data_IF_550500701863
#
_entry.id   IF_550500701863
#
_cell.length_a   1.000
_cell.length_b   1.000
_cell.length_c   1.000
_cell.angle_alpha   90.00
_cell.angle_beta   90.00
_cell.angle_gamma   90.00
#
_symmetry.space_group_name_H-M   'P 1'
#
loop_
_entity.id
_entity.type
_entity.pdbx_description
1 polymer ?
#
# COMPACT_ATOMS: atom_id res chain seq x y z
N UNK A 1 5.23 -23.97 21.08
CA UNK A 1 6.32 -24.61 20.11
C UNK A 1 6.71 -23.04 18.98
N UNK A 2 7.71 -22.05 19.16
CA UNK A 2 8.36 -21.15 18.50
C UNK A 2 7.97 -21.65 16.93
N UNK A 3 7.15 -20.78 16.20
CA UNK A 3 7.22 -21.23 14.71
C UNK A 3 8.16 -21.07 13.70
N UNK A 4 8.74 -21.84 12.98
CA UNK A 4 10.18 -21.46 12.17
C UNK A 4 9.89 -20.13 11.51
N UNK A 5 10.24 -18.95 11.87
CA UNK A 5 10.42 -18.00 10.79
C UNK A 5 10.74 -18.15 9.57
N UNK A 6 11.76 -18.63 9.63
CA UNK A 6 12.74 -18.33 8.30
C UNK A 6 11.88 -19.53 6.51
N UNK A 7 11.17 -20.69 7.77
CA UNK A 7 10.51 -21.34 6.68
C UNK A 7 9.26 -20.92 6.69
N UNK A 8 8.91 -20.46 7.30
CA UNK A 8 6.98 -18.88 6.68
C UNK A 8 7.63 -18.46 5.86
N UNK A 9 8.47 -17.61 5.73
CA UNK A 9 9.03 -17.22 4.91
C UNK A 9 9.20 -17.71 3.39
N UNK A 10 10.07 -18.46 3.38
CA UNK A 10 10.20 -19.30 2.27
C UNK A 10 8.95 -19.85 1.53
N UNK A 11 8.27 -20.55 2.34
CA UNK A 11 7.37 -21.12 1.69
C UNK A 11 6.24 -19.86 1.41
N UNK A 12 5.85 -18.93 1.66
CA UNK A 12 5.37 -17.53 1.59
C UNK A 12 6.13 -16.52 0.35
N UNK A 13 7.20 -17.55 -0.31
CA UNK A 13 8.23 -16.42 -0.97
C UNK A 13 8.29 -15.32 -0.91
N UNK A 14 8.45 -15.03 0.53
CA UNK A 14 9.09 -14.00 1.33
C UNK A 14 10.59 -13.70 1.45
N UNK A 15 11.39 -14.46 0.85
CA UNK A 15 12.44 -14.86 1.14
C UNK A 15 13.92 -14.33 0.33
N UNK A 16 14.45 -12.96 -0.02
CA UNK A 16 15.77 -13.31 -0.64
C UNK A 16 16.78 -12.99 -0.65
N UNK A 17 17.24 -12.82 0.24
CA UNK A 17 18.88 -13.10 1.10
C UNK A 17 18.86 -12.98 2.66
N UNK A 18 19.60 -13.98 3.43
CA UNK A 18 19.50 -14.53 4.75
C UNK A 18 21.10 -14.69 4.88
N UNK A 19 21.35 -13.65 6.13
CA UNK A 19 22.91 -14.02 6.69
C UNK A 19 23.29 -15.53 7.17
N UNK A 20 24.46 -15.80 7.02
CA UNK A 20 24.61 -17.38 7.79
C UNK A 20 24.60 -17.05 9.40
N UNK A 21 23.85 -18.32 9.67
CA UNK A 21 23.49 -18.15 11.09
C UNK A 21 22.20 -17.56 11.67
N UNK A 22 21.40 -16.85 10.60
CA UNK A 22 20.44 -16.04 10.81
C UNK A 22 19.30 -17.19 11.60
N UNK A 23 18.82 -18.47 10.58
CA UNK A 23 18.11 -19.47 11.13
C UNK A 23 18.52 -20.06 12.09
N UNK A 24 19.75 -20.13 12.74
CA UNK A 24 20.05 -21.06 13.97
C UNK A 24 19.90 -19.91 14.80
N UNK A 25 19.64 -18.80 14.85
CA UNK A 25 19.84 -17.92 16.20
C UNK A 25 18.03 -17.56 16.33
N UNK A 26 17.52 -17.81 15.06
CA UNK A 26 15.71 -17.56 15.53
C UNK A 26 15.34 -18.50 15.54
N UNK A 27 15.79 -20.03 15.35
CA UNK A 27 15.70 -21.38 16.35
C UNK A 27 15.64 -21.47 17.82
N UNK A 28 16.80 -20.51 18.20
CA UNK A 28 17.93 -20.58 19.62
C UNK A 28 16.87 -19.99 20.75
N UNK A 29 16.40 -18.85 20.02
CA UNK A 29 16.03 -17.48 21.02
C UNK A 29 14.82 -16.48 20.76
N UNK A 30 14.07 -16.34 21.31
CA UNK A 30 13.33 -14.88 21.16
C UNK A 30 14.38 -13.19 20.48
N UNK A 31 14.28 -13.36 19.31
CA UNK A 31 14.52 -12.74 18.62
C UNK A 31 13.97 -11.16 18.66
N UNK A 32 14.64 -10.14 18.82
CA UNK A 32 14.09 -8.58 18.26
C UNK A 32 14.70 -8.15 17.18
N UNK A 33 13.91 -7.98 16.17
CA UNK A 33 14.03 -7.24 14.65
C UNK A 33 13.54 -6.21 14.38
N UNK A 34 13.81 -5.62 13.53
CA UNK A 34 13.71 -4.45 12.96
C UNK A 34 13.22 -4.09 11.62
N UNK A 35 12.20 -3.47 11.39
CA UNK A 35 12.17 -2.69 9.84
C UNK A 35 12.17 -1.27 9.71
N UNK A 36 13.01 -0.18 9.04
CA UNK A 36 12.91 1.17 9.06
C UNK A 36 12.00 1.24 7.60
N UNK A 37 11.63 2.18 8.28
CA UNK A 37 10.44 2.72 6.70
C UNK A 37 10.59 5.29 6.62
N UNK A 38 10.79 5.50 6.15
CA UNK A 38 11.11 6.98 5.60
C UNK A 38 9.82 7.29 6.05
N UNK A 39 9.17 8.40 6.29
CA UNK A 39 8.22 8.84 6.19
C UNK A 39 8.22 10.09 5.06
N UNK A 40 7.87 9.61 3.54
CA UNK A 40 8.37 10.24 2.69
C UNK A 40 6.61 10.49 2.17
N UNK A 41 5.39 10.55 2.72
CA UNK A 41 4.59 10.75 2.60
C UNK A 41 3.35 10.45 3.56
N UNK A 42 2.23 10.79 3.89
CA UNK A 42 1.34 10.75 4.99
C UNK A 42 0.41 9.63 5.06
N UNK A 43 1.15 8.72 3.81
CA UNK A 43 0.63 7.28 4.24
C UNK A 43 1.63 6.48 3.00
N UNK A 44 1.24 5.30 3.92
CA UNK A 44 1.89 4.28 3.29
C UNK A 44 1.40 3.21 2.17
N UNK A 45 2.16 2.46 1.31
CA UNK A 45 1.41 2.17 -0.03
C UNK A 45 1.53 0.33 -0.14
N UNK A 46 0.48 -0.02 -1.00
CA UNK A 46 0.88 -1.64 -0.74
C UNK A 46 2.41 -2.18 -0.81
N UNK A 47 2.88 -1.27 -1.84
CA UNK A 47 4.58 -1.42 -2.13
C UNK A 47 4.99 -1.78 -0.73
N UNK A 48 4.85 -1.27 0.45
CA UNK A 48 5.46 -1.29 1.82
C UNK A 48 4.99 -2.58 2.50
N UNK A 49 3.81 -2.80 2.53
CA UNK A 49 3.14 -3.92 2.92
C UNK A 49 3.61 -5.01 3.01
N UNK A 50 4.39 -5.14 2.32
CA UNK A 50 5.84 -6.62 2.20
C UNK A 50 6.40 -6.71 3.28
N UNK A 51 7.23 -5.96 3.54
CA UNK A 51 7.49 -5.71 4.67
C UNK A 51 7.03 -5.26 6.15
N UNK A 52 6.19 -4.86 5.87
CA UNK A 52 4.94 -4.91 6.94
C UNK A 52 4.45 -6.18 7.38
N UNK A 53 4.46 -7.52 6.55
CA UNK A 53 3.95 -8.44 6.65
C UNK A 53 4.94 -9.32 7.03
N UNK A 54 6.11 -9.19 6.43
CA UNK A 54 7.19 -9.84 7.40
C UNK A 54 7.20 -9.42 9.10
N UNK A 55 7.08 -8.19 9.28
CA UNK A 55 7.22 -7.92 10.72
C UNK A 55 5.95 -8.80 11.65
N UNK A 56 4.77 -8.65 11.05
CA UNK A 56 3.61 -9.17 10.86
C UNK A 56 3.87 -11.45 11.52
N UNK A 57 4.60 -11.60 10.37
CA UNK A 57 5.10 -13.33 10.43
C UNK A 57 5.71 -13.20 11.45
N UNK A 58 6.62 -12.57 11.86
CA UNK A 58 7.93 -12.47 12.40
C UNK A 58 7.66 -12.62 14.26
N UNK A 59 6.60 -11.86 14.15
CA UNK A 59 5.33 -11.46 15.69
C UNK A 59 5.05 -12.73 16.05
N UNK A 60 3.94 -13.07 14.81
CA UNK A 60 3.20 -14.50 15.07
C UNK A 60 3.99 -15.75 15.34
N UNK A 61 5.31 -15.60 14.79
CA UNK A 61 6.10 -16.45 14.78
C UNK A 61 7.25 -16.53 16.45
N UNK A 62 6.46 -15.58 16.98
CA UNK A 62 6.98 -15.83 18.44
C UNK A 62 8.26 -14.75 18.90
N UNK A 63 8.55 -14.14 17.55
CA UNK A 63 10.05 -12.76 17.84
C UNK A 63 9.29 -11.37 18.31
N UNK A 64 9.97 -10.59 18.69
CA UNK A 64 9.48 -9.01 19.12
C UNK A 64 9.90 -8.32 17.55
N UNK A 65 8.92 -7.77 16.93
CA UNK A 65 8.98 -6.49 15.91
C UNK A 65 9.60 -5.19 16.70
N UNK A 66 10.59 -4.65 16.06
CA UNK A 66 10.54 -3.20 16.08
C UNK A 66 10.36 -2.59 14.77
N UNK A 67 9.23 -1.27 14.79
CA UNK A 67 9.47 -0.83 13.46
C UNK A 67 9.97 0.59 13.59
N UNK A 68 10.96 0.81 12.95
CA UNK A 68 11.35 2.29 12.73
C UNK A 68 11.00 3.15 11.76
N UNK A 69 10.56 4.40 12.69
CA UNK A 69 10.54 5.68 11.60
C UNK A 69 11.74 6.52 11.51
N UNK A 70 11.95 6.52 10.09
CA UNK A 70 12.67 7.26 10.14
C UNK A 70 13.02 8.72 10.23
N UNK A 71 12.52 9.25 11.27
CA UNK A 71 12.36 10.68 11.42
C UNK A 71 13.52 11.77 10.74
N UNK A 72 14.53 11.00 11.19
CA UNK A 72 16.10 11.85 10.82
C UNK A 72 16.46 11.84 9.52
N UNK A 73 16.64 9.94 8.78
CA UNK A 73 16.95 9.32 7.61
C UNK A 73 16.31 10.04 6.60
N UNK A 74 14.68 10.81 6.66
CA UNK A 74 13.48 10.58 6.03
C UNK A 74 14.25 12.37 5.42
N UNK A 75 14.86 12.81 6.40
CA UNK A 75 15.45 14.85 6.18
C UNK A 75 16.55 14.21 5.04
N UNK A 76 17.39 13.23 4.81
CA UNK A 76 18.47 12.97 4.02
C UNK A 76 18.03 12.23 3.11
N UNK A 77 16.75 11.09 2.95
CA UNK A 77 16.41 10.72 1.81
C UNK A 77 17.26 9.34 1.10
N UNK A 78 16.83 7.84 0.91
CA UNK A 78 17.36 6.93 0.53
C UNK A 78 17.62 6.91 -0.77
N UNK A 79 18.77 6.35 -1.39
CA UNK A 79 19.29 6.76 -2.31
C UNK A 79 18.86 4.99 -3.14
N UNK A 80 18.90 4.24 -2.50
CA UNK A 80 18.66 2.81 -2.78
C UNK A 80 17.01 2.61 -4.02
N UNK A 81 17.65 2.38 -4.85
CA UNK A 81 16.57 1.70 -6.16
C UNK A 81 15.82 3.44 -6.18
N UNK A 82 16.94 4.34 -6.48
CA UNK A 82 16.27 5.41 -7.18
C UNK A 82 17.93 5.60 -7.87
N UNK A 83 16.99 6.57 -9.22
CA UNK A 83 17.61 7.44 -10.12
C UNK A 83 18.38 8.69 -9.88
N UNK A 84 17.49 9.44 -8.54
CA UNK A 84 17.83 10.95 -9.09
C UNK A 84 17.52 11.25 -7.31
N UNK A 85 17.90 12.14 -7.10
CA UNK A 85 18.17 12.94 -5.68
C UNK A 85 16.54 12.69 -5.25
N UNK A 86 16.28 12.40 -4.23
CA UNK A 86 14.86 13.17 -3.42
C UNK A 86 14.37 14.19 -3.03
N UNK A 87 13.69 15.24 -2.82
CA UNK A 87 13.39 16.25 -2.85
C UNK A 87 13.24 16.19 -1.21
N UNK A 88 13.96 16.97 -0.32
CA UNK A 88 14.02 16.95 1.38
C UNK A 88 12.61 18.08 1.81
N UNK A 89 11.95 16.84 2.76
CA UNK A 89 10.63 17.41 3.41
C UNK A 89 11.18 18.53 4.26
N UNK A 90 10.29 19.45 4.51
CA UNK A 90 10.54 20.45 6.08
C UNK A 90 9.99 19.23 7.06
N UNK A 91 10.31 19.73 7.59
CA UNK A 91 9.92 19.36 9.44
C UNK A 91 8.63 18.81 10.01
N UNK A 92 8.10 19.93 9.47
CA UNK A 92 6.34 20.02 9.86
C UNK A 92 5.81 19.13 9.19
N UNK A 93 5.85 18.74 7.90
CA UNK A 93 5.29 17.81 6.95
C UNK A 93 5.51 16.64 7.25
N UNK A 94 7.01 16.17 7.90
CA UNK A 94 7.73 15.31 8.49
C UNK A 94 7.45 14.27 9.34
N UNK A 95 7.00 15.12 10.38
CA UNK A 95 6.11 14.88 11.84
C UNK A 95 4.60 14.92 12.00
N UNK A 96 4.36 15.59 10.41
CA UNK A 96 2.60 14.90 10.28
C UNK A 96 3.42 13.67 9.58
N UNK A 97 3.84 13.33 8.81
CA UNK A 97 3.84 12.09 7.85
C UNK A 97 4.26 11.02 8.98
N UNK A 98 5.15 10.97 10.05
CA UNK A 98 5.44 10.37 10.90
C UNK A 98 3.92 9.90 11.93
N UNK A 99 3.42 10.79 12.35
CA UNK A 99 2.21 10.40 12.99
C UNK A 99 1.31 9.07 12.11
N UNK A 100 0.87 10.27 10.76
CA UNK A 100 0.01 9.41 9.65
C UNK A 100 0.47 7.85 9.52
N UNK A 101 1.82 7.63 9.56
CA UNK A 101 2.38 6.09 9.67
C UNK A 101 2.29 5.00 10.54
N UNK A 102 2.85 5.86 11.47
CA UNK A 102 2.39 5.12 13.50
C UNK A 102 0.93 4.84 13.46
N UNK A 103 0.11 5.58 13.10
CA UNK A 103 -1.55 4.88 13.11
C UNK A 103 -1.81 3.74 12.08
N UNK A 104 -1.30 3.81 10.73
CA UNK A 104 -1.53 3.02 9.98
C UNK A 104 -0.88 1.65 10.30
N UNK A 105 0.98 1.41 10.70
CA UNK A 105 1.64 0.24 11.30
C UNK A 105 0.54 -0.28 12.81
N UNK A 106 -0.22 0.52 13.20
CA UNK A 106 -0.86 0.41 14.52
C UNK A 106 -1.43 -1.05 14.46
N UNK A 107 -2.32 -1.15 12.81
CA UNK A 107 -2.88 -2.12 12.46
C UNK A 107 -2.83 -3.62 11.70
N UNK A 108 -1.19 -3.61 12.19
CA UNK A 108 -0.90 -5.22 11.68
C UNK A 108 -0.15 -5.79 12.61
N UNK A 109 0.53 -5.18 13.74
CA UNK A 109 1.34 -5.90 14.67
C UNK A 109 0.64 -5.13 16.15
N UNK A 110 0.59 -6.18 16.90
CA UNK A 110 0.06 -6.36 18.19
C UNK A 110 1.51 -5.02 19.21
N UNK A 111 0.74 -3.93 19.20
CA UNK A 111 1.97 -2.98 20.47
C UNK A 111 0.97 -3.16 21.79
N UNK A 112 -0.22 -3.43 21.93
CA UNK A 112 -0.95 -3.19 23.39
C UNK A 112 -0.76 -4.55 24.37
N UNK A 113 -0.58 -5.73 23.57
CA UNK A 113 -0.46 -7.20 24.57
C UNK A 113 0.56 -6.94 25.70
N UNK A 114 0.71 -7.46 26.66
CA UNK A 114 1.15 -7.76 27.70
C UNK A 114 2.65 -8.77 27.50
N UNK A 115 2.73 -9.08 26.24
CA UNK A 115 3.41 -10.23 25.79
C UNK A 115 4.97 -9.96 25.36
N UNK A 116 5.75 -10.91 26.40
CA UNK A 116 7.15 -10.01 25.61
C UNK A 116 7.65 -9.54 24.45
N UNK A 117 6.86 -10.83 23.26
CA UNK A 117 6.95 -9.93 21.76
C UNK A 117 6.09 -8.79 20.93
N UNK A 118 5.59 -8.45 22.20
CA UNK A 118 5.08 -6.94 21.84
C UNK A 118 5.55 -6.01 20.89
N UNK A 119 5.17 -5.75 20.04
CA UNK A 119 5.59 -4.47 19.23
C UNK A 119 6.32 -3.32 19.73
N UNK A 120 7.55 -2.78 19.20
CA UNK A 120 7.76 -1.28 19.47
C UNK A 120 7.81 -0.60 18.55
N UNK A 121 7.11 0.57 18.47
CA UNK A 121 7.62 1.60 17.66
C UNK A 121 8.55 2.92 18.29
N UNK A 122 9.89 3.22 17.26
CA UNK A 122 10.75 4.24 17.25
C UNK A 122 10.97 5.19 16.55
N UNK A 123 11.18 6.44 16.99
CA UNK A 123 12.06 7.09 15.54
C UNK A 123 13.53 7.44 15.60
N UNK A 124 14.30 7.51 14.95
CA UNK A 124 15.62 7.13 15.13
C UNK A 124 15.74 8.63 15.36
N UNK A 125 15.27 10.03 14.87
CA UNK A 125 15.25 11.41 15.10
C UNK A 125 15.62 11.49 16.61
N UNK A 126 14.81 10.58 17.22
CA UNK A 126 15.02 10.49 19.17
C UNK A 126 17.09 10.47 19.24
N UNK A 127 17.66 10.09 18.59
CA UNK A 127 19.05 9.49 18.75
C UNK A 127 19.96 10.16 17.95
N UNK A 128 19.55 10.78 17.01
CA UNK A 128 20.31 11.72 15.87
C UNK A 128 20.31 13.18 15.75
N UNK A 129 19.15 13.44 16.97
CA UNK A 129 18.94 15.13 16.70
C UNK A 129 20.21 15.68 17.61
N UNK A 130 20.72 14.93 18.02
CA UNK A 130 21.18 15.49 19.70
C UNK A 130 23.12 15.53 18.97
N UNK A 131 23.02 14.65 17.47
CA UNK A 131 24.29 14.07 17.03
C UNK A 131 25.02 15.23 16.37
N UNK A 132 26.46 15.87 16.85
CA UNK A 132 27.25 17.29 16.02
C UNK A 132 28.03 16.32 15.11
N UNK A 133 28.14 16.65 13.36
CA UNK A 133 28.24 16.34 12.68
C UNK A 133 30.07 15.99 13.14
N UNK A 134 31.09 16.15 14.06
CA UNK A 134 31.99 16.00 14.43
C UNK A 134 31.77 14.76 14.85
N UNK A 135 30.92 14.99 16.32
CA UNK A 135 30.53 13.56 16.99
C UNK A 135 30.58 12.00 15.84
N UNK A 136 29.83 12.36 15.04
CA UNK A 136 29.03 11.44 14.11
C UNK A 136 30.44 11.06 13.44
N UNK A 137 30.94 12.00 12.44
CA UNK A 137 32.42 11.34 12.20
C UNK A 137 33.32 10.70 12.91
N UNK A 138 33.68 11.25 13.75
CA UNK A 138 34.40 10.41 14.67
C UNK A 138 34.11 9.23 15.54
N UNK A 139 32.58 9.05 15.97
CA UNK A 139 32.06 8.01 16.29
C UNK A 139 31.80 6.61 15.68
N UNK A 140 31.67 7.28 14.30
CA UNK A 140 30.59 6.62 13.40
C UNK A 140 31.94 6.16 12.09
N UNK A 141 31.94 7.47 11.21
CA UNK A 141 32.27 7.35 10.05
C UNK A 141 33.76 6.96 10.16
N UNK A 142 34.29 6.87 11.01
CA UNK A 142 35.67 6.31 11.12
C UNK A 142 36.47 4.68 11.27
N UNK A 143 34.77 3.80 11.92
CA UNK A 143 34.55 2.63 11.52
C UNK A 143 34.92 2.11 10.07
N UNK A 144 33.65 3.01 9.15
CA UNK A 144 33.28 2.08 8.17
C UNK A 144 34.24 3.33 6.87
N UNK A 145 35.18 2.42 5.78
CA UNK A 145 36.13 3.06 5.09
C UNK A 145 35.37 3.33 3.67
N UNK A 146 35.65 4.77 3.29
CA UNK A 146 35.28 4.87 1.92
C UNK A 146 35.10 4.18 0.56
N UNK A 147 35.98 3.52 0.80
CA UNK A 147 35.99 2.16 -0.65
C UNK A 147 35.22 1.12 -0.03
N UNK A 148 34.64 0.65 1.52
CA UNK A 148 33.87 0.18 1.36
C UNK A 148 32.18 0.58 1.08
N UNK A 149 32.14 1.88 1.50
CA UNK A 149 31.18 2.53 1.10
C UNK A 149 30.49 2.79 -0.25
N UNK A 150 31.79 2.83 -1.32
CA UNK A 150 31.95 2.77 -2.61
C UNK A 150 32.08 1.70 -2.99
N UNK A 151 32.06 0.60 -3.03
CA UNK A 151 31.67 -1.21 -2.97
C UNK A 151 30.42 -1.29 -3.32
N UNK A 152 29.50 -0.47 -2.67
CA UNK A 152 27.75 -0.63 -2.50
C UNK A 152 27.66 -0.99 -4.04
N UNK A 153 26.63 -2.03 -4.50
CA UNK A 153 25.81 -1.79 -5.56
C UNK A 153 25.06 -0.63 -6.05
N UNK A 154 23.81 -0.05 -4.76
CA UNK A 154 23.48 0.97 -5.00
C UNK A 154 24.55 2.62 -5.73
N UNK A 155 25.70 2.68 -4.86
CA UNK A 155 26.51 3.63 -4.74
C UNK A 155 27.33 3.48 -6.07
N UNK A 156 27.79 2.07 -6.68
CA UNK A 156 28.36 1.79 -8.28
C UNK A 156 27.05 2.65 -9.54
N UNK A 157 25.92 1.73 -8.92
CA UNK A 157 24.93 2.14 -10.36
C UNK A 157 25.00 3.99 -10.65
N UNK A 158 25.08 4.53 -9.15
CA UNK A 158 25.22 6.45 -9.46
C UNK A 158 26.08 6.64 -9.88
N UNK A 159 27.61 6.22 -9.64
CA UNK A 159 29.08 6.77 -10.06
C UNK A 159 29.12 6.20 -11.32
N UNK A 160 28.68 4.93 -12.16
CA UNK A 160 29.12 4.47 -13.68
C UNK A 160 28.68 5.36 -14.58
N UNK A 161 27.31 6.21 -14.19
CA UNK A 161 26.59 6.81 -15.31
C UNK A 161 25.35 6.14 -15.62
N UNK A 162 24.74 5.59 -14.80
CA UNK A 162 23.44 4.74 -15.02
C UNK A 162 22.39 5.73 -14.66
N UNK A 163 22.79 6.50 -13.61
CA UNK A 163 22.07 7.67 -13.59
C UNK A 163 22.18 8.95 -14.08
N UNK A 164 21.10 9.68 -14.05
CA UNK A 164 21.44 11.21 -14.38
C UNK A 164 22.38 12.28 -13.78
N UNK A 165 21.93 12.19 -12.51
CA UNK A 165 22.65 12.88 -11.79
C UNK A 165 23.65 12.24 -11.15
N UNK A 166 24.88 12.69 -10.48
CA UNK A 166 25.88 12.44 -9.63
C UNK A 166 25.39 11.57 -7.92
N UNK A 167 26.18 11.36 -7.02
CA UNK A 167 25.67 10.94 -5.88
C UNK A 167 26.11 12.34 -4.77
N UNK A 168 25.24 12.57 -4.23
CA UNK A 168 25.58 13.50 -3.15
C UNK A 168 26.16 13.53 -2.33
N UNK A 169 26.39 13.82 -1.38
CA UNK A 169 27.58 13.72 -0.31
C UNK A 169 26.21 13.21 0.65
N UNK A 170 25.13 14.06 1.13
CA UNK A 170 24.16 13.23 1.71
C UNK A 170 23.38 12.11 1.55
N UNK A 171 23.02 11.75 0.40
CA UNK A 171 22.62 10.38 -0.18
C UNK A 171 24.17 10.03 0.38
N UNK A 172 24.78 9.81 0.10
CA UNK A 172 26.13 8.76 0.24
C UNK A 172 25.91 8.85 1.76
N UNK A 173 25.91 9.25 2.97
CA UNK A 173 25.94 9.11 4.08
C UNK A 173 25.02 9.07 4.16
N UNK A 174 23.76 8.43 3.70
CA UNK A 174 22.66 7.64 4.22
C UNK A 174 22.84 6.20 4.71
N UNK A 175 23.84 5.35 4.17
CA UNK A 175 23.95 4.21 4.91
C UNK A 175 24.75 4.17 6.17
N UNK A 176 25.35 5.12 6.35
CA UNK A 176 25.96 5.52 7.84
C UNK A 176 24.95 5.69 8.65
N UNK A 177 24.15 6.33 8.38
CA UNK A 177 23.08 6.62 9.13
C UNK A 177 22.01 5.37 9.47
N UNK A 178 21.44 4.79 8.26
CA UNK A 178 21.10 3.62 8.38
C UNK A 178 21.85 2.36 9.49
N UNK A 179 23.16 2.43 9.19
CA UNK A 179 23.90 1.87 9.82
C UNK A 179 24.17 1.82 11.60
N UNK A 180 24.15 2.97 11.81
CA UNK A 180 24.07 3.33 12.91
C UNK A 180 22.81 3.07 13.88
N UNK A 181 21.40 3.91 13.16
CA UNK A 181 20.61 3.10 13.70
C UNK A 181 20.31 1.29 14.06
N UNK A 182 21.02 0.70 13.36
CA UNK A 182 20.93 -0.86 13.94
C UNK A 182 22.04 -1.33 15.24
N UNK A 183 23.18 -0.72 15.12
CA UNK A 183 24.21 -0.17 16.28
C UNK A 183 23.47 0.71 17.26
N UNK A 184 22.75 1.67 17.14
CA UNK A 184 21.78 2.00 18.52
C UNK A 184 20.88 1.05 19.26
N UNK A 185 19.84 0.40 18.62
CA UNK A 185 19.43 -0.44 18.60
C UNK A 185 19.48 -1.75 18.93
N UNK A 186 20.79 -2.65 18.44
CA UNK A 186 21.49 -3.34 19.13
C UNK A 186 22.39 -3.10 20.48
N UNK A 187 22.66 -2.21 20.84
CA UNK A 187 22.71 -1.88 22.19
C UNK A 187 21.81 -1.45 23.11
N UNK A 188 20.99 -0.67 22.85
CA UNK A 188 19.64 0.19 23.32
C UNK A 188 18.46 -1.32 23.70
N UNK A 189 18.32 -1.86 22.69
CA UNK A 189 17.42 -2.53 23.04
C UNK A 189 17.31 -4.38 22.65
N UNK A 190 18.86 -4.23 22.49
CA UNK A 190 19.28 -5.61 21.90
C UNK A 190 18.41 -6.35 20.84
N UNK A 191 18.50 -5.93 19.61
CA UNK A 191 18.24 -5.69 18.01
C UNK A 191 19.07 -6.64 17.30
N UNK A 192 18.80 -7.55 17.30
CA UNK A 192 20.06 -8.92 16.59
C UNK A 192 19.58 -8.94 15.00
N UNK A 193 18.37 -8.58 14.45
CA UNK A 193 18.08 -8.53 13.34
C UNK A 193 17.55 -7.48 12.47
N UNK A 194 17.96 -7.02 11.17
CA UNK A 194 17.41 -6.18 10.42
C UNK A 194 16.93 -6.89 9.81
N UNK A 195 15.24 -6.41 9.02
CA UNK A 195 14.94 -6.51 8.15
C UNK A 195 14.33 -5.71 6.84
N UNK A 196 14.34 -5.93 5.51
CA UNK A 196 13.89 -4.65 4.68
C UNK A 196 13.93 -5.25 3.31
N UNK A 197 13.70 -4.46 2.41
CA UNK A 197 13.18 -5.54 0.99
C UNK A 197 14.99 -5.40 0.65
N UNK A 198 14.76 -5.88 -0.54
CA UNK A 198 16.47 -6.41 -0.87
C UNK A 198 17.14 -5.26 -2.15
N UNK A 199 16.42 -4.36 -2.12
CA UNK A 199 17.55 -3.05 -2.52
C UNK A 199 18.48 -2.47 -1.08
N UNK A 200 17.60 -2.61 -0.24
CA UNK A 200 18.46 -2.42 1.29
C UNK A 200 19.49 -3.54 1.67
N UNK A 201 19.55 -4.31 1.23
CA UNK A 201 20.92 -5.22 1.36
C UNK A 201 22.29 -4.45 1.82
N UNK A 202 22.89 -3.23 0.80
CA UNK A 202 23.87 -2.87 1.23
C UNK A 202 24.28 -1.86 2.10
N UNK A 203 22.80 -1.45 2.87
CA UNK A 203 22.60 -0.37 3.48
C UNK A 203 22.72 -1.67 5.34
N UNK A 204 22.40 -2.35 4.93
CA UNK A 204 21.68 -3.39 6.03
C UNK A 204 22.91 -3.84 6.51
N UNK A 205 23.94 -4.73 5.77
CA UNK A 205 25.22 -4.87 5.57
C UNK A 205 26.15 -3.94 6.22
N UNK A 206 26.13 -2.70 5.52
CA UNK A 206 27.04 -1.61 6.85
C UNK A 206 26.52 -1.64 7.90
N UNK A 207 25.53 -1.07 8.68
CA UNK A 207 24.97 -1.55 10.16
C UNK A 207 25.93 -2.52 10.43
N UNK A 208 25.42 -3.77 9.90
CA UNK A 208 26.35 -5.15 10.38
C UNK A 208 27.95 -5.33 10.96
N UNK A 209 28.13 -4.50 9.64
CA UNK A 209 29.89 -4.17 9.60
C UNK A 209 30.07 -3.23 10.55
N UNK A 210 29.37 -1.95 10.85
CA UNK A 210 29.33 -1.36 12.00
C UNK A 210 29.54 -1.70 13.33
N UNK A 211 28.14 -2.60 13.72
CA UNK A 211 28.39 -2.93 14.88
C UNK A 211 29.91 -4.40 14.88
N UNK A 212 29.99 -4.67 14.26
CA UNK A 212 31.44 -5.86 13.93
C UNK A 212 32.58 -4.77 14.35
N UNK A 213 32.55 -4.24 13.94
CA UNK A 213 33.86 -3.01 13.93
C UNK A 213 34.15 -2.20 15.08
N UNK A 214 32.93 -1.92 15.80
CA UNK A 214 32.73 -0.84 16.85
C UNK A 214 32.91 -2.16 18.28
N UNK A 215 31.65 -3.32 18.43
CA UNK A 215 31.99 -3.90 19.31
C UNK A 215 32.40 -5.64 18.82
N UNK A 216 33.43 -5.64 18.28
CA UNK A 216 33.91 -7.12 17.77
C UNK A 216 33.43 -8.00 16.94
N UNK A 217 34.24 -9.13 16.63
CA UNK A 217 33.65 -10.40 15.94
C UNK A 217 32.32 -11.37 16.66
N UNK A 218 32.28 -10.88 17.92
CA UNK A 218 31.72 -11.94 18.67
C UNK A 218 30.13 -11.08 18.81
N UNK A 219 29.85 -10.19 18.28
CA UNK A 219 28.78 -9.93 18.07
C UNK A 219 27.78 -10.06 16.97
N UNK A 220 26.47 -10.93 17.56
CA UNK A 220 25.79 -11.76 17.03
C UNK A 220 24.42 -10.60 16.00
N UNK A 221 24.98 -10.53 14.89
CA UNK A 221 23.87 -9.65 14.39
C UNK A 221 23.43 -10.00 12.76
N UNK A 222 22.82 -10.18 12.50
CA UNK A 222 22.17 -10.48 10.95
C UNK A 222 21.22 -9.67 10.29
N UNK A 223 20.98 -9.99 8.94
CA UNK A 223 20.41 -9.20 7.96
C UNK A 223 19.44 -10.03 7.34
N UNK A 224 18.64 -9.80 7.01
CA UNK A 224 17.39 -10.95 6.11
C UNK A 224 16.37 -10.18 4.82
N UNK A 225 16.22 -10.01 4.30
CA UNK A 225 15.52 -9.62 3.14
C UNK A 225 14.19 -9.66 2.57
N UNK A 226 13.59 -9.53 2.15
CA UNK A 226 12.22 -9.90 1.31
C UNK A 226 12.42 -9.30 -0.46
N UNK A 227 12.09 -10.14 -0.90
CA UNK A 227 12.51 -9.94 -2.88
C UNK A 227 11.15 -8.62 -2.71
N UNK A 228 11.68 -7.39 -3.87
CA UNK A 228 10.99 -7.13 -4.54
C UNK A 228 9.49 -6.92 -4.86
N UNK A 229 8.65 -6.78 -4.94
CA UNK A 229 7.31 -7.25 -5.16
C UNK A 229 7.31 -7.02 -6.85
N UNK A 230 6.75 -7.59 -8.08
CA UNK A 230 6.59 -6.93 -9.35
C UNK A 230 5.57 -7.88 -10.06
N UNK A 231 4.50 -7.02 -10.54
CA UNK A 231 3.42 -8.00 -10.99
C UNK A 231 4.65 -9.02 -12.28
N UNK A 232 3.52 -9.84 -12.60
CA UNK A 232 3.47 -11.36 -13.15
C UNK A 232 4.26 -10.38 -15.23
N UNK A 233 3.70 -9.24 -15.46
CA UNK A 233 3.84 -8.74 -16.31
C UNK A 233 5.80 -7.94 -16.55
N UNK A 234 6.11 -8.06 -15.22
CA UNK A 234 7.34 -7.18 -15.07
C UNK A 234 7.06 -5.80 -14.67
N UNK A 235 6.05 -4.82 -14.40
CA UNK A 235 5.28 -4.17 -13.90
C UNK A 235 5.51 -3.35 -12.38
N UNK A 236 5.87 -2.79 -12.37
CA UNK A 236 5.92 -2.31 -10.85
C UNK A 236 4.61 -2.50 -10.34
N UNK A 237 4.70 -3.25 -8.86
CA UNK A 237 3.95 -3.41 -8.11
C UNK A 237 2.99 -2.02 -8.03
N UNK A 238 2.15 -2.28 -7.24
CA UNK A 238 1.29 -0.98 -6.49
C UNK A 238 1.01 0.08 -7.39
N UNK A 239 1.29 0.56 -8.81
CA UNK A 239 1.25 1.45 -9.50
C UNK A 239 0.10 1.20 -10.71
N UNK A 240 -0.90 2.09 -10.43
CA UNK A 240 -1.49 2.30 -11.41
C UNK A 240 -1.30 3.33 -12.49
N UNK A 241 -2.44 3.88 -13.56
CA UNK A 241 -2.27 4.99 -14.04
C UNK A 241 -2.35 6.27 -13.42
N UNK A 242 -3.17 6.02 -12.39
CA UNK A 242 -3.80 6.72 -11.15
C UNK A 242 -2.76 7.12 -10.31
N UNK A 243 -1.43 6.28 -10.07
CA UNK A 243 -0.52 6.31 -9.53
C UNK A 243 -0.54 5.20 -8.41
N UNK A 244 -0.04 5.64 -7.14
CA UNK A 244 0.26 4.54 -6.16
C UNK A 244 -1.25 3.96 -5.45
N UNK A 245 -1.34 2.93 -4.95
CA UNK A 245 -2.77 2.35 -4.11
C UNK A 245 -2.17 2.41 -2.40
N UNK A 246 -2.75 3.51 -2.35
CA UNK A 246 -2.50 3.77 -0.86
C UNK A 246 -3.23 3.07 0.53
N UNK A 247 -2.61 2.98 1.79
CA UNK A 247 -3.27 2.22 2.70
C UNK A 247 -4.02 3.20 3.60
N UNK A 248 -3.84 4.42 3.17
CA UNK A 248 -5.13 5.62 3.52
C UNK A 248 -6.42 5.76 2.95
N UNK A 249 -7.29 5.72 3.51
CA UNK A 249 -9.06 5.53 3.07
C UNK A 249 -9.30 6.51 1.90
N UNK A 250 -8.56 7.94 2.37
CA UNK A 250 -8.81 9.24 1.91
C UNK A 250 -7.89 9.29 0.58
N UNK A 251 -7.04 8.36 0.02
CA UNK A 251 -6.21 8.52 -0.56
C UNK A 251 -6.50 7.53 -1.57
N UNK A 252 -6.85 6.27 -1.30
CA UNK A 252 -7.53 5.19 -2.20
C UNK A 252 -8.86 4.64 -1.41
N UNK A 253 -9.51 5.07 -1.57
CA UNK A 253 -10.85 4.78 -1.35
C UNK A 253 -10.69 3.13 -0.98
N UNK A 254 -11.43 2.46 -0.11
CA UNK A 254 -11.45 1.13 0.65
C UNK A 254 -12.18 0.24 -1.09
N UNK A 255 -12.69 0.79 -1.82
CA UNK A 255 -13.54 0.37 -3.36
C UNK A 255 -12.55 0.10 -4.06
N UNK A 256 -11.68 1.40 -4.19
CA UNK A 256 -10.38 1.20 -5.31
C UNK A 256 -9.61 0.06 -4.59
N UNK A 257 -9.41 0.52 -3.62
CA UNK A 257 -7.87 -0.75 -2.77
C UNK A 257 -8.55 -2.36 -3.45
N UNK A 258 -9.81 -2.60 -2.71
CA UNK A 258 -10.81 -3.44 -2.98
C UNK A 258 -10.49 -4.01 -4.38
N UNK A 259 -10.85 -3.06 -5.26
CA UNK A 259 -10.61 -3.72 -6.83
C UNK A 259 -9.28 -3.55 -7.13
N UNK A 260 -8.19 -3.39 -6.56
CA UNK A 260 -7.13 -3.48 -7.54
C UNK A 260 -6.74 -5.11 -6.78
N UNK A 261 -7.05 -5.33 -5.71
CA UNK A 261 -6.55 -6.75 -5.38
C UNK A 261 -7.69 -8.10 -6.25
N UNK A 262 -8.85 -7.94 -6.52
CA UNK A 262 -9.79 -8.16 -7.06
C UNK A 262 -9.27 -8.78 -8.88
N UNK A 263 -8.73 -7.43 -9.23
CA UNK A 263 -8.60 -7.96 -10.33
C UNK A 263 -6.64 -7.97 -10.58
N UNK A 264 -5.88 -8.25 -10.17
CA UNK A 264 -4.85 -8.95 -10.41
C UNK A 264 -4.97 -10.45 -11.30
N UNK A 265 -3.83 -10.97 -11.98
CA UNK A 265 -3.95 -12.09 -13.05
C UNK A 265 -3.68 -13.56 -11.84
N UNK A 266 -4.04 -14.66 -12.75
CA UNK A 266 -4.30 -15.82 -11.75
C UNK A 266 -2.77 -16.21 -10.90
N UNK A 267 -1.61 -16.05 -12.00
CA UNK A 267 -0.48 -15.76 -11.12
C UNK A 267 -0.19 -14.98 -10.23
N UNK A 268 -0.30 -13.67 -9.96
CA UNK A 268 -0.15 -12.58 -9.46
C UNK A 268 -0.87 -12.90 -7.82
N UNK A 269 -2.72 -13.57 -8.38
CA UNK A 269 -3.06 -13.95 -6.92
C UNK A 269 -2.42 -14.99 -6.57
N UNK A 270 -1.69 -16.35 -6.56
CA UNK A 270 -1.22 -17.49 -6.09
C UNK A 270 0.03 -16.87 -5.02
N UNK A 271 0.47 -15.70 -5.85
CA UNK A 271 1.67 -14.85 -5.22
C UNK A 271 1.15 -14.49 -3.94
N UNK A 272 0.55 -13.81 -4.47
CA UNK A 272 -0.14 -12.47 -3.48
C UNK A 272 -0.48 -13.03 -1.69
N UNK A 273 -1.35 -14.09 -2.33
CA UNK A 273 -2.22 -14.53 -1.23
C UNK A 273 -1.52 -15.46 0.01
N UNK A 274 0.00 -15.89 -0.28
CA UNK A 274 0.98 -16.06 0.28
C UNK A 274 1.42 -14.85 1.07
N UNK A 275 2.01 -13.72 0.37
CA UNK A 275 2.30 -12.96 0.84
C UNK A 275 1.88 -11.57 1.77
N UNK A 276 0.52 -11.46 1.08
CA UNK A 276 -0.37 -10.54 1.85
C UNK A 276 -1.70 -10.72 2.87
N UNK A 277 -1.51 -12.41 3.06
CA UNK A 277 -2.15 -12.48 4.39
C UNK A 277 -1.62 -13.38 5.37
N UNK A 278 -2.64 -13.51 6.25
CA UNK A 278 -2.00 -14.40 7.75
C UNK A 278 -2.78 -15.63 7.49
N UNK A 279 -3.32 -16.20 6.29
CA UNK A 279 -3.77 -17.92 6.36
C UNK A 279 -3.12 -18.41 6.47
N UNK A 280 -3.12 -19.33 6.99
CA UNK A 280 -2.59 -20.91 7.12
C UNK A 280 -1.97 -21.53 5.94
N UNK A 281 -0.66 -22.16 5.98
CA UNK A 281 -0.36 -22.92 4.79
C UNK A 281 -1.24 -24.06 4.09
N UNK A 282 -2.41 -24.59 4.48
CA UNK A 282 -3.18 -25.80 4.00
C UNK A 282 -4.38 -24.97 3.34
N UNK A 283 -4.65 -23.78 4.21
CA UNK A 283 -5.72 -22.75 3.29
C UNK A 283 -5.32 -22.88 2.15
N UNK A 284 -4.34 -22.03 2.16
CA UNK A 284 -3.70 -21.52 1.00
C UNK A 284 -3.67 -22.35 -0.03
N UNK A 285 -3.15 -23.62 0.20
CA UNK A 285 -2.96 -24.54 -1.26
C UNK A 285 -3.98 -24.88 -1.13
N UNK A 286 -5.05 -25.12 -0.04
CA UNK A 286 -6.62 -25.65 -1.05
C UNK A 286 -7.48 -24.79 -1.56
N UNK A 287 -7.16 -23.17 -1.34
CA UNK A 287 -7.77 -22.25 -2.07
C UNK A 287 -7.18 -21.84 -3.56
N UNK A 288 -5.58 -22.36 -3.79
CA UNK A 288 -4.73 -22.42 -5.04
C UNK A 288 -5.39 -23.83 -5.66
N UNK A 289 -5.88 -24.78 -5.32
CA UNK A 289 -5.93 -25.82 -5.75
C UNK A 289 -7.30 -25.86 -6.64
N UNK A 290 -8.55 -25.17 -5.91
CA UNK A 290 -9.90 -24.96 -6.27
C UNK A 290 -9.51 -24.22 -7.10
N UNK A 291 -9.20 -22.77 -7.27
CA UNK A 291 -8.90 -21.59 -8.06
C UNK A 291 -8.45 -22.27 -9.51
N UNK A 292 -7.11 -23.08 -9.36
CA UNK A 292 -6.86 -23.96 -10.86
C UNK A 292 -7.98 -24.67 -11.54
N UNK A 293 -8.82 -25.38 -10.84
CA UNK A 293 -10.04 -26.49 -11.38
C UNK A 293 -10.91 -25.17 -12.18
N UNK A 294 -11.26 -24.30 -12.04
CA UNK A 294 -11.50 -23.03 -12.66
C UNK A 294 -11.62 -21.90 -12.11
N UNK A 295 -10.75 -20.88 -13.03
CA UNK A 295 -10.25 -19.36 -12.77
C UNK A 295 -10.95 -19.09 -12.95
N UNK A 296 -12.09 -18.85 -13.80
CA UNK A 296 -13.57 -18.13 -14.40
C UNK A 296 -13.97 -17.57 -12.98
N UNK A 297 -14.13 -18.23 -11.75
CA UNK A 297 -14.96 -17.68 -10.68
C UNK A 297 -14.27 -16.66 -9.97
N UNK A 298 -12.57 -16.46 -9.93
CA UNK A 298 -12.19 -15.64 -9.65
C UNK A 298 -12.16 -15.90 -8.12
N UNK A 299 -12.04 -16.98 -7.69
CA UNK A 299 -12.18 -17.24 -5.93
C UNK A 299 -11.08 -17.20 -5.28
N UNK A 300 -9.74 -17.08 -5.69
CA UNK A 300 -8.58 -17.16 -4.99
C UNK A 300 -8.34 -15.46 -4.57
N UNK A 301 -8.84 -14.71 -5.97
CA UNK A 301 -8.38 -12.75 -6.12
C UNK A 301 -9.41 -12.50 -4.79
N UNK A 302 -10.47 -13.22 -5.16
CA UNK A 302 -12.22 -12.83 -4.04
C UNK A 302 -11.04 -12.57 -3.13
N UNK A 303 -10.97 -14.10 -2.16
CA UNK A 303 -10.67 -14.00 -1.02
C UNK A 303 -9.37 -13.13 -0.73
N UNK A 304 -8.21 -13.21 -1.72
CA UNK A 304 -7.14 -12.26 -1.91
C UNK A 304 -7.86 -10.64 -1.20
N UNK A 305 -8.99 -10.24 -1.97
CA UNK A 305 -8.81 -9.08 -1.92
C UNK A 305 -9.89 -8.33 -0.82
N UNK A 306 -10.67 -9.77 -0.48
CA UNK A 306 -11.41 -9.55 1.17
C UNK A 306 -10.49 -9.58 2.28
N UNK A 307 -9.12 -10.58 2.40
CA UNK A 307 -8.64 -10.55 3.43
C UNK A 307 -7.93 -9.39 3.52
N UNK A 308 -7.02 -9.03 2.43
CA UNK A 308 -6.43 -7.61 2.84
C UNK A 308 -7.02 -6.39 2.97
N UNK A 309 -8.26 -6.15 2.38
CA UNK A 309 -9.36 -5.41 2.56
C UNK A 309 -9.77 -4.84 4.30
N UNK A 310 -10.09 -6.07 4.70
CA UNK A 310 -10.27 -6.14 6.17
C UNK A 310 -9.14 -5.87 6.93
N UNK A 311 -7.66 -6.23 6.93
CA UNK A 311 -6.71 -5.72 7.30
C UNK A 311 -6.21 -4.81 7.43
N UNK A 312 -6.28 -4.05 6.31
CA UNK A 312 -5.93 -2.67 6.03
C UNK A 312 -6.96 -1.61 6.51
N UNK A 313 -8.17 -1.71 6.21
CA UNK A 313 -9.14 -1.08 6.58
C UNK A 313 -10.18 -1.64 7.75
N UNK A 314 -11.32 -2.07 7.49
CA UNK A 314 -12.37 -2.74 8.51
C UNK A 314 -13.20 -3.49 7.23
N UNK A 315 -13.88 -4.58 8.49
CA UNK A 315 -15.24 -5.11 8.01
C UNK A 315 -16.13 -4.75 7.24
N UNK A 316 -16.35 -3.09 7.99
CA UNK A 316 -17.64 -2.31 7.51
C UNK A 316 -16.62 -1.78 6.40
N UNK A 317 -15.72 -1.79 5.84
CA UNK A 317 -15.30 -1.06 4.68
C UNK A 317 -15.44 -2.06 3.47
N UNK A 318 -15.08 -3.13 3.61
CA UNK A 318 -15.14 -4.33 2.56
C UNK A 318 -16.60 -4.82 2.33
N UNK A 319 -17.23 -4.44 3.77
CA UNK A 319 -19.00 -4.83 3.05
C UNK A 319 -19.12 -3.70 1.93
N UNK A 320 -19.24 -3.10 2.39
CA UNK A 320 -19.39 -1.67 1.56
C UNK A 320 -18.99 -1.28 0.27
N UNK A 321 -17.79 -1.93 0.22
CA UNK A 321 -16.48 -2.23 -1.46
C UNK A 321 -17.27 -3.59 -2.26
N UNK A 322 -17.93 -4.22 -1.38
CA UNK A 322 -18.96 -5.84 -2.00
C UNK A 322 -20.32 -4.94 -2.69
N UNK A 323 -20.98 -4.16 -1.41
CA UNK A 323 -22.36 -3.80 -2.31
C UNK A 323 -21.53 -2.39 -3.37
N UNK A 324 -20.81 -1.76 -3.02
CA UNK A 324 -20.55 -0.94 -4.52
C UNK A 324 -20.05 -1.61 -5.71
N UNK A 325 -19.44 -2.33 -5.83
CA UNK A 325 -18.93 -3.39 -6.89
C UNK A 325 -20.30 -4.25 -7.15
N UNK A 326 -21.33 -4.44 -6.88
CA UNK A 326 -22.47 -5.20 -6.75
C UNK A 326 -23.47 -3.57 -7.80
N UNK A 327 -23.18 -2.27 -7.89
CA UNK A 327 -23.59 -1.94 -8.34
C UNK A 327 -23.60 -1.38 -10.09
N UNK A 328 -22.49 -1.99 -10.08
CA UNK A 328 -21.93 -1.79 -11.67
C UNK A 328 -22.91 -3.18 -12.26
N UNK A 329 -22.60 -3.97 -11.98
CA UNK A 329 -23.12 -5.32 -12.28
C UNK A 329 -24.55 -5.68 -12.00
N UNK A 330 -25.43 -4.43 -12.01
CA UNK A 330 -27.12 -4.49 -12.34
C UNK A 330 -27.27 -4.90 -10.53
N UNK A 331 -27.02 -5.26 -9.80
CA UNK A 331 -27.81 -6.19 -8.66
C UNK A 331 -28.12 -5.57 -7.43
N UNK A 332 -27.44 -3.97 -7.66
CA UNK A 332 -27.90 -3.22 -6.65
C UNK A 332 -29.38 -1.92 -6.73
N UNK A 333 -29.64 -1.64 -5.73
CA UNK A 333 -31.02 -0.82 -5.66
C UNK A 333 -30.12 0.84 -5.92
N UNK A 334 -31.36 1.46 -5.42
CA UNK A 334 -31.14 2.81 -5.13
C UNK A 334 -30.60 3.03 -3.94
N UNK A 335 -31.18 2.38 -2.91
CA UNK A 335 -30.79 2.42 -1.84
C UNK A 335 -29.27 2.50 -1.01
N UNK A 336 -28.55 1.52 -1.64
CA UNK A 336 -27.37 1.25 -1.87
C UNK A 336 -26.48 2.02 -2.64
N UNK A 337 -26.89 3.26 -3.75
CA UNK A 337 -26.19 3.65 -4.04
C UNK A 337 -26.42 5.07 -3.29
N UNK A 338 -27.41 5.48 -2.77
CA UNK A 338 -27.78 6.71 -2.17
C UNK A 338 -26.85 6.24 -0.62
N UNK A 339 -26.24 5.23 -0.44
CA UNK A 339 -24.81 5.01 0.63
C UNK A 339 -23.68 5.43 0.72
N UNK A 340 -23.46 5.29 -0.56
CA UNK A 340 -22.03 5.52 -1.24
C UNK A 340 -21.42 6.85 -0.97
N UNK A 341 -20.28 7.28 -0.27
CA UNK A 341 -20.32 8.68 -0.29
C UNK A 341 -19.52 9.07 -1.75
N UNK A 342 -19.25 10.08 -1.77
CA UNK A 342 -19.07 10.58 -2.96
C UNK A 342 -17.74 10.40 -3.56
N UNK A 343 -16.36 10.21 -2.49
CA UNK A 343 -15.43 9.57 -3.82
C UNK A 343 -15.49 8.35 -4.46
N UNK A 344 -16.25 7.49 -3.19
CA UNK A 344 -16.57 5.95 -3.83
C UNK A 344 -17.64 6.24 -4.89
N UNK A 345 -18.47 6.99 -4.85
CA UNK A 345 -19.32 7.32 -6.17
C UNK A 345 -18.34 7.10 -7.58
N UNK A 346 -17.59 8.50 -7.21
CA UNK A 346 -16.95 8.66 -8.23
C UNK A 346 -16.11 7.32 -9.02
N UNK A 347 -15.65 6.53 -8.00
CA UNK A 347 -14.65 5.65 -8.12
C UNK A 347 -15.37 4.65 -8.74
N UNK A 348 -16.74 4.29 -8.49
CA UNK A 348 -17.44 3.52 -8.93
C UNK A 348 -17.80 3.28 -10.61
N UNK A 349 -17.85 4.60 -10.78
CA UNK A 349 -17.97 4.86 -12.09
C UNK A 349 -17.03 5.86 -12.88
N UNK A 350 -15.59 5.56 -12.48
CA UNK A 350 -14.37 5.79 -13.45
C UNK A 350 -14.70 5.86 -14.61
N UNK A 351 -14.22 6.48 -15.18
CA UNK A 351 -14.40 5.89 -17.21
C UNK A 351 -15.61 6.18 -17.95
N UNK A 352 -16.66 6.55 -17.03
CA UNK A 352 -17.88 6.78 -17.73
C UNK A 352 -17.93 8.02 -18.17
N UNK A 353 -19.26 8.48 -19.12
CA UNK A 353 -19.35 9.80 -19.43
C UNK A 353 -19.94 10.63 -18.61
N UNK A 354 -18.85 11.70 -18.03
CA UNK A 354 -18.95 12.48 -17.03
C UNK A 354 -19.36 13.98 -17.68
N UNK A 355 -20.93 14.56 -17.12
CA UNK A 355 -21.45 16.04 -17.44
C UNK A 355 -21.42 16.40 -16.72
N UNK A 356 -21.59 17.95 -16.61
CA UNK A 356 -21.44 18.82 -15.44
C UNK A 356 -22.40 20.03 -15.80
N UNK A 357 -23.90 20.00 -15.21
CA UNK A 357 -24.90 21.11 -15.44
C UNK A 357 -24.85 21.94 -14.45
N UNK A 358 -25.98 23.14 -15.08
CA UNK A 358 -26.28 23.65 -13.70
C UNK A 358 -27.57 23.44 -13.06
N UNK A 359 -27.57 23.19 -11.17
CA UNK A 359 -28.93 23.21 -10.94
C UNK A 359 -30.19 24.01 -11.47
N UNK A 360 -30.16 24.68 -12.59
CA UNK A 360 -31.01 25.43 -13.24
C UNK A 360 -31.86 24.38 -14.00
N UNK A 361 -31.02 23.39 -14.43
CA UNK A 361 -32.29 22.69 -14.93
C UNK A 361 -32.94 21.53 -14.46
N UNK A 362 -32.69 21.45 -12.97
CA UNK A 362 -33.86 21.18 -12.42
C UNK A 362 -35.37 21.59 -12.37
N UNK A 363 -36.45 20.48 -12.03
CA UNK A 363 -37.56 21.39 -12.85
C UNK A 363 -37.92 20.95 -14.22
N UNK A 364 -37.11 20.85 -14.61
CA UNK A 364 -37.48 20.13 -16.47
C UNK A 364 -37.36 19.05 -16.14
N UNK A 365 -37.75 18.37 -17.38
CA UNK A 365 -38.20 17.11 -17.67
C UNK A 365 -37.41 16.37 -18.27
N UNK A 366 -37.09 14.97 -17.63
CA UNK A 366 -35.70 14.35 -17.83
C UNK A 366 -35.16 14.36 -19.73
N UNK A 367 -36.39 13.95 -20.96
CA UNK A 367 -36.14 14.16 -21.90
C UNK A 367 -35.52 15.57 -22.56
N UNK A 368 -35.80 16.45 -21.69
CA UNK A 368 -35.09 17.97 -21.55
C UNK A 368 -33.67 18.20 -21.18
N UNK A 369 -33.81 17.32 -20.32
CA UNK A 369 -32.20 17.50 -19.51
C UNK A 369 -31.37 16.33 -20.37
N UNK A 370 -31.57 15.06 -20.45
CA UNK A 370 -30.76 14.17 -21.31
C UNK A 370 -30.34 14.18 -22.44
N UNK A 371 -31.22 14.85 -23.23
CA UNK A 371 -31.07 15.13 -24.52
C UNK A 371 -30.28 16.64 -25.17
N UNK A 372 -30.47 17.58 -24.02
CA UNK A 372 -28.85 18.66 -24.45
C UNK A 372 -27.66 18.63 -24.60
N UNK A 373 -27.67 19.16 -25.77
CA UNK A 373 -25.96 19.66 -26.28
C UNK A 373 -24.63 18.75 -25.16
N UNK A 374 -24.39 19.65 -24.38
CA UNK A 374 -23.91 19.85 -23.08
C UNK A 374 -24.15 18.60 -22.33
N UNK A 375 -25.27 17.60 -22.22
CA UNK A 375 -24.91 16.25 -21.59
C UNK A 375 -25.67 15.32 -22.56
N UNK A 376 -25.47 15.19 -23.59
CA UNK A 376 -26.00 14.61 -25.32
C UNK A 376 -26.20 12.99 -24.43
N UNK A 377 -26.76 12.50 -23.80
CA UNK A 377 -26.64 11.31 -23.06
C UNK A 377 -27.68 10.30 -24.61
N UNK A 378 -28.48 11.12 -24.44
CA UNK A 378 -29.19 10.59 -25.99
C UNK A 378 -29.35 11.18 -27.14
N UNK A 379 -29.33 11.11 -28.60
CA UNK A 379 -28.92 11.41 -29.74
C UNK A 379 -29.89 12.35 -30.13
N UNK A 380 -31.49 12.18 -29.75
CA UNK A 380 -32.17 12.55 -30.07
C UNK A 380 -33.61 12.52 -28.77
N UNK A 381 -34.48 12.97 -28.72
CA UNK A 381 -36.20 12.96 -27.72
C UNK A 381 -36.63 11.70 -28.56
N UNK A 382 -36.68 11.47 -29.85
CA UNK A 382 -37.49 10.25 -30.53
C UNK A 382 -36.55 9.03 -29.62
N UNK A 383 -35.35 8.71 -29.99
CA UNK A 383 -34.58 7.82 -29.41
C UNK A 383 -34.70 7.62 -28.17
N UNK A 384 -35.19 8.68 -26.93
CA UNK A 384 -34.73 8.49 -25.39
C UNK A 384 -36.38 8.12 -25.50
N UNK A 385 -37.28 8.54 -26.60
CA UNK A 385 -38.81 7.89 -25.89
C UNK A 385 -39.36 6.23 -26.64
N UNK A 386 -38.67 6.10 -27.08
CA UNK A 386 -38.66 5.01 -27.34
C UNK A 386 -37.52 3.83 -26.48
N UNK A 387 -36.59 3.99 -26.05
CA UNK A 387 -35.88 3.63 -25.01
C UNK A 387 -36.40 3.64 -23.65
N UNK A 388 -37.43 4.43 -23.36
CA UNK A 388 -38.32 4.90 -22.17
C UNK A 388 -39.29 4.05 -22.29
N UNK A 389 -40.16 3.88 -23.00
CA UNK A 389 -41.17 2.86 -23.69
C UNK A 389 -40.68 1.40 -23.27
N UNK A 390 -39.52 0.98 -24.32
CA UNK A 390 -39.12 -0.03 -24.27
C UNK A 390 -38.37 -0.46 -22.86
N UNK A 391 -38.21 0.24 -21.80
CA UNK A 391 -37.95 0.12 -20.32
C UNK A 391 -36.61 0.08 -20.21
N UNK A 392 -35.63 0.34 -21.01
CA UNK A 392 -34.05 0.50 -21.06
C UNK A 392 -33.76 1.82 -20.74
N UNK A 393 -34.34 2.47 -20.05
CA UNK A 393 -33.49 4.03 -19.22
C UNK A 393 -33.62 3.76 -17.52
N UNK A 394 -32.70 3.95 -17.28
CA UNK A 394 -32.66 3.98 -15.47
C UNK A 394 -32.57 5.06 -14.86
N UNK A 395 -32.64 6.02 -13.67
CA UNK A 395 -32.11 7.14 -13.13
C UNK A 395 -31.98 6.55 -12.03
N UNK A 396 -30.86 6.46 -11.10
CA UNK A 396 -30.26 5.89 -9.64
C UNK A 396 -30.78 4.69 -10.04
N UNK A 397 -30.44 3.61 -10.55
CA UNK A 397 -31.19 2.61 -10.50
C UNK A 397 -32.34 2.15 -10.89
N UNK A 398 -33.49 3.18 -10.69
CA UNK A 398 -35.00 3.35 -10.75
C UNK A 398 -35.04 3.02 -12.38
N UNK A 399 -36.10 2.76 -12.93
CA UNK A 399 -36.41 2.46 -14.52
C UNK A 399 -37.17 3.39 -13.98
N UNK A 400 -36.84 4.45 -15.21
CA UNK A 400 -37.54 5.74 -15.77
C UNK A 400 -38.94 5.23 -16.60
N UNK A 401 -40.29 5.65 -15.63
CA UNK A 401 -41.11 4.93 -15.85
C UNK A 401 -41.57 6.50 -17.53
N UNK A 402 -41.96 7.25 -17.22
CA UNK A 402 -42.02 8.41 -18.70
C UNK A 402 -40.57 9.26 -18.57
N UNK A 403 -40.76 9.40 -19.78
CA UNK A 403 -40.06 10.29 -20.51
C UNK A 403 -40.12 11.65 -20.09
N UNK A 404 -41.28 12.14 -19.73
CA UNK A 404 -41.63 13.85 -19.05
C UNK A 404 -41.49 13.44 -17.79
N UNK A 405 -40.94 13.24 -16.88
CA UNK A 405 -40.98 12.68 -15.49
C UNK A 405 -39.83 14.55 -15.03
N UNK A 406 -40.62 15.24 -13.76
CA UNK A 406 -39.67 15.97 -14.01
C UNK A 406 -38.39 15.44 -13.31
N UNK A 407 -37.23 16.26 -13.41
CA UNK A 407 -36.09 15.54 -12.50
C UNK A 407 -35.90 16.65 -11.16
N UNK A 408 -36.33 16.41 -10.18
CA UNK A 408 -36.05 17.24 -9.05
C UNK A 408 -34.74 17.83 -8.21
N UNK A 409 -34.91 17.95 -6.93
CA UNK A 409 -33.18 17.85 -6.15
C UNK A 409 -33.40 16.53 -5.00
N UNK A 410 -34.55 15.77 -4.96
CA UNK A 410 -35.18 14.71 -4.82
C UNK A 410 -34.13 13.43 -5.68
N UNK A 411 -34.33 13.87 -6.51
CA UNK A 411 -33.54 12.96 -7.80
C UNK A 411 -32.26 12.85 -7.16
N UNK A 412 -31.62 13.50 -6.55
CA UNK A 412 -30.09 13.71 -6.67
C UNK A 412 -29.48 13.22 -5.64
N UNK A 413 -28.39 12.16 -5.91
CA UNK A 413 -27.51 11.65 -5.01
C UNK A 413 -26.71 12.48 -4.33
N UNK A 414 -26.37 12.59 -2.71
CA UNK A 414 -25.32 13.13 -2.00
C UNK A 414 -25.73 14.91 -2.58
N UNK A 415 -27.06 15.40 -3.19
CA UNK A 415 -27.42 16.86 -3.33
C UNK A 415 -26.82 17.18 -4.60
N UNK A 416 -26.25 16.53 -5.52
CA UNK A 416 -25.05 16.78 -6.24
C UNK A 416 -24.95 15.67 -7.58
N UNK A 417 -25.41 14.34 -7.76
CA UNK A 417 -25.23 13.70 -8.97
C UNK A 417 -26.69 12.86 -9.08
N UNK A 418 -26.29 13.05 -10.41
CA UNK A 418 -28.04 11.81 -11.26
C UNK A 418 -26.83 10.68 -11.99
N UNK A 419 -27.54 9.52 -11.57
CA UNK A 419 -26.71 8.38 -12.61
C UNK A 419 -27.66 8.06 -13.19
N UNK A 420 -27.52 8.19 -14.74
CA UNK A 420 -28.31 7.52 -15.64
C UNK A 420 -27.62 6.40 -16.17
N UNK A 421 -28.83 4.91 -16.89
CA UNK A 421 -28.19 4.53 -17.36
C UNK A 421 -29.10 3.81 -18.98
N UNK A 422 -28.56 4.03 -19.63
CA UNK A 422 -29.32 3.65 -20.87
C UNK A 422 -28.57 2.08 -21.42
N UNK A 423 -29.77 1.26 -21.64
CA UNK A 423 -29.36 0.08 -22.02
C UNK A 423 -28.96 -0.50 -20.61
N UNK A 424 -28.24 -1.67 -21.00
CA UNK A 424 -27.84 -2.46 -20.00
C UNK A 424 -26.42 -2.26 -19.20
N UNK A 425 -25.71 -1.99 -20.19
CA UNK A 425 -23.99 -1.70 -19.91
C UNK A 425 -24.01 -0.11 -19.99
N UNK A 426 -24.18 0.98 -20.23
CA UNK A 426 -23.91 1.94 -20.29
C UNK A 426 -24.12 3.14 -19.50
N UNK A 427 -23.49 3.43 -18.97
CA UNK A 427 -23.63 4.37 -17.36
C UNK A 427 -23.33 5.52 -17.78
N UNK A 428 -23.83 6.49 -17.17
CA UNK A 428 -23.51 8.43 -17.77
C UNK A 428 -23.87 8.88 -16.28
N UNK A 429 -22.98 9.60 -15.80
CA UNK A 429 -22.62 10.52 -13.93
C UNK A 429 -23.24 11.67 -14.48
N UNK A 430 -23.60 12.45 -14.38
CA UNK A 430 -24.27 14.19 -14.05
C UNK A 430 -23.97 14.73 -12.95
N UNK A 431 -22.88 15.73 -12.72
CA UNK A 431 -23.11 16.35 -11.76
C UNK A 431 -24.08 17.66 -11.54
N UNK A 432 -24.32 18.06 -10.60
CA UNK A 432 -25.02 19.12 -10.53
C UNK A 432 -24.21 20.38 -9.83
N UNK A 433 -24.14 21.20 -10.51
CA UNK A 433 -23.38 22.61 -10.05
C UNK A 433 -23.86 23.90 -9.38
#
# INVERSE_FOLDING_TARGET
MIKNFVEELKWRGMLAQIMPGTEELLQKEMVTAYLGTDPTADSLHIGHLCGIMMLRHLQHCGHKPIILVGGATGMIGDPSGKSQERNLLDSTTLYHNQECIKAQVAKFLDFESKAENAAEMVNNYDWMKDFSFLDFARTVGKHITVNYMMAKDSVQKRLNGEARDGLSFTEFTYQLLQGYDFLHLYKSKGCKLQLGGNDQWGNMTTGTELIRRTLGNESEVFALTCPLITKSDGKKFGKTESGNIWLDPKRTTPYAFYQFWLNVSDDDAERYIKIFTSLEKEVVDTLVTEHRQDPGRRILQRRLAEEVTIMVHSQADLDMAIEASNILFGKATKESLLKLDEQTLLDVFEGVPHFELSKDVLGQSAIKIFTREDAQIFPSKGEMRKMVQGGGVSLNKEKLEAFDRIISVEDLIDGKYLLVQRGKKNYYLITMR
#
